data_IF_911189030037
#
_entry.id   IF_911189030037
#
_cell.length_a   1.000
_cell.length_b   1.000
_cell.length_c   1.000
_cell.angle_alpha   90.00
_cell.angle_beta   90.00
_cell.angle_gamma   90.00
#
_symmetry.space_group_name_H-M   'P 1'
#
loop_
_entity.id
_entity.type
_entity.pdbx_description
1 polymer ?
#
# COMPACT_ATOMS: atom_id res chain seq x y z
N UNK A 1 -1.97 -52.53 -42.77
CA UNK A 1 -1.30 -51.44 -42.92
C UNK A 1 -2.29 -50.08 -42.31
N UNK A 2 -2.32 -49.90 -41.03
CA UNK A 2 -3.22 -48.62 -39.84
C UNK A 2 -2.79 -48.84 -38.72
N UNK A 3 -1.46 -47.98 -38.75
CA UNK A 3 -1.02 -48.12 -37.23
C UNK A 3 -0.86 -46.00 -37.23
N UNK A 4 -1.15 -45.30 -36.31
CA UNK A 4 -0.80 -44.32 -36.75
C UNK A 4 -2.32 -43.53 -37.08
N UNK A 5 -3.20 -42.32 -36.28
CA UNK A 5 -2.85 -41.65 -35.82
C UNK A 5 -3.76 -41.20 -34.31
N UNK A 6 -3.74 -41.19 -33.47
CA UNK A 6 -4.38 -41.11 -32.31
C UNK A 6 -3.45 -40.76 -31.00
N UNK A 7 -2.35 -39.48 -31.61
CA UNK A 7 -1.54 -38.62 -30.56
C UNK A 7 -1.56 -36.64 -30.47
N UNK A 8 -3.10 -36.27 -31.23
CA UNK A 8 -2.89 -35.00 -31.06
C UNK A 8 -4.10 -34.42 -30.60
N UNK A 9 -4.57 -34.96 -29.62
CA UNK A 9 -5.87 -34.49 -28.82
C UNK A 9 -5.10 -34.43 -27.30
N UNK A 10 -3.51 -34.10 -27.12
CA UNK A 10 -3.33 -34.51 -25.59
C UNK A 10 -2.49 -32.75 -25.19
N UNK A 11 -2.13 -32.55 -26.44
CA UNK A 11 -1.33 -30.73 -25.96
C UNK A 11 -1.99 -29.70 -26.35
N UNK A 12 -3.40 -30.13 -26.19
CA UNK A 12 -4.31 -28.23 -26.27
C UNK A 12 -4.80 -28.53 -24.74
N UNK A 13 -4.28 -29.29 -24.02
CA UNK A 13 -4.94 -29.11 -22.55
C UNK A 13 -3.59 -27.88 -21.41
N UNK A 14 -2.97 -27.64 -22.25
CA UNK A 14 -1.34 -27.23 -21.07
C UNK A 14 -1.97 -25.66 -21.65
N UNK A 15 -3.10 -25.00 -22.58
CA UNK A 15 -2.93 -23.39 -22.62
C UNK A 15 -4.39 -22.99 -21.32
N UNK A 16 -3.75 -23.86 -20.32
CA UNK A 16 -4.97 -23.06 -18.85
C UNK A 16 -4.38 -22.51 -18.41
N UNK A 17 -4.48 -21.37 -18.61
CA UNK A 17 -4.67 -19.95 -18.06
C UNK A 17 -3.52 -19.53 -17.22
N UNK A 18 -2.57 -18.85 -17.20
CA UNK A 18 -1.44 -17.79 -17.04
C UNK A 18 -2.30 -16.70 -16.21
N UNK A 19 -2.93 -16.98 -14.82
CA UNK A 19 -3.87 -16.34 -14.28
C UNK A 19 -3.50 -14.99 -13.64
N UNK A 20 -4.18 -14.30 -14.44
CA UNK A 20 -3.63 -12.59 -13.62
C UNK A 20 -3.88 -12.84 -12.17
N UNK A 21 -3.49 -13.39 -10.95
CA UNK A 21 -4.53 -13.71 -9.76
C UNK A 21 -3.49 -12.92 -8.67
N UNK A 22 -2.47 -12.69 -8.99
CA UNK A 22 -1.72 -12.09 -7.76
C UNK A 22 -1.94 -10.30 -7.68
N UNK A 23 -2.60 -9.90 -6.56
CA UNK A 23 -3.15 -8.80 -6.98
C UNK A 23 -2.34 -7.96 -6.32
N UNK A 24 -1.90 -8.38 -4.79
CA UNK A 24 -1.11 -7.75 -3.91
C UNK A 24 0.32 -8.57 -3.94
N UNK A 25 1.00 -7.32 -3.50
CA UNK A 25 2.77 -7.30 -3.44
C UNK A 25 3.50 -6.69 -2.30
N UNK A 26 4.02 -7.18 -1.92
CA UNK A 26 5.00 -7.11 -0.82
C UNK A 26 6.39 -5.83 -1.99
N UNK A 27 6.52 -4.35 -0.96
CA UNK A 27 7.85 -4.05 -1.47
C UNK A 27 8.89 -3.32 -0.28
N UNK A 28 9.97 -4.45 -0.32
CA UNK A 28 11.29 -3.81 0.53
C UNK A 28 11.55 -2.22 0.34
N UNK A 29 11.91 -1.41 1.28
CA UNK A 29 12.26 -0.45 1.41
C UNK A 29 13.40 -0.05 -0.01
N UNK A 30 14.17 -0.99 0.04
CA UNK A 30 15.56 -0.20 -1.50
C UNK A 30 14.67 -0.08 -2.09
N UNK A 31 13.25 -1.44 -2.81
CA UNK A 31 12.62 -1.64 -4.00
C UNK A 31 12.12 -0.36 -4.11
N UNK A 32 11.69 0.09 -2.86
CA UNK A 32 10.29 1.22 -2.41
C UNK A 32 10.91 2.40 -2.77
N UNK A 33 12.10 2.60 -2.69
CA UNK A 33 13.27 4.15 -3.07
C UNK A 33 13.44 4.13 -4.16
N UNK A 34 13.94 3.02 -4.78
CA UNK A 34 14.38 2.77 -6.18
C UNK A 34 13.69 3.28 -7.37
N UNK A 35 11.65 2.86 -6.84
CA UNK A 35 10.55 3.79 -7.58
C UNK A 35 9.89 4.47 -7.10
N UNK A 36 10.71 5.57 -6.48
CA UNK A 36 10.34 6.71 -5.92
C UNK A 36 9.21 6.82 -4.40
N UNK A 37 9.39 5.77 -3.56
CA UNK A 37 8.41 5.70 -2.76
C UNK A 37 9.30 5.88 -1.27
N UNK A 38 9.92 6.68 -1.06
CA UNK A 38 10.78 6.36 0.24
C UNK A 38 10.44 6.54 1.25
N UNK A 39 9.06 5.94 1.56
CA UNK A 39 8.62 5.81 3.06
C UNK A 39 8.03 4.37 3.77
N UNK A 40 9.29 3.69 3.52
CA UNK A 40 9.58 2.69 3.87
C UNK A 40 8.97 1.16 3.34
N UNK A 41 9.13 0.03 4.06
CA UNK A 41 8.71 -0.84 3.41
C UNK A 41 6.91 -1.23 3.55
N UNK A 42 6.12 -1.70 2.30
CA UNK A 42 4.84 -1.81 2.33
C UNK A 42 4.26 -2.86 1.55
N UNK A 43 2.79 -2.60 1.90
CA UNK A 43 1.99 -4.05 0.78
C UNK A 43 1.10 -3.15 0.03
N UNK A 44 1.44 -3.24 -1.20
CA UNK A 44 0.10 -2.41 -2.39
C UNK A 44 -0.42 -3.63 -2.73
N UNK A 45 -1.63 -3.19 -3.06
CA UNK A 45 -2.84 -4.07 -4.63
C UNK A 45 -2.09 -3.07 -5.76
N UNK A 46 -1.72 -3.82 -6.79
CA UNK A 46 -1.71 -3.50 -8.54
C UNK A 46 -2.56 -4.58 -9.40
N UNK A 47 -3.36 -3.96 -10.27
CA UNK A 47 -4.27 -4.61 -11.12
C UNK A 47 -3.24 -4.40 -12.79
N UNK A 48 -2.30 -4.42 -12.69
CA UNK A 48 -1.70 -3.78 -14.16
C UNK A 48 -0.37 -4.15 -14.10
N UNK A 49 0.25 -5.33 -14.74
CA UNK A 49 1.37 -5.52 -14.96
C UNK A 49 1.52 -5.14 -16.50
N UNK A 50 2.04 -3.74 -16.59
CA UNK A 50 2.49 -2.78 -17.12
C UNK A 50 4.18 -2.91 -17.65
N UNK A 51 4.74 -3.79 -18.36
CA UNK A 51 6.06 -3.74 -18.56
C UNK A 51 7.32 -3.68 -17.99
N UNK A 52 6.68 -4.94 -16.71
CA UNK A 52 7.76 -5.19 -15.48
C UNK A 52 8.04 -4.22 -14.54
N UNK A 53 7.18 -3.31 -14.25
CA UNK A 53 6.81 -2.06 -13.74
C UNK A 53 5.18 -2.23 -12.57
N UNK A 54 5.56 -2.75 -11.55
CA UNK A 54 4.34 -3.37 -10.97
C UNK A 54 3.37 -1.34 -10.68
N UNK A 55 2.83 -0.50 -11.39
CA UNK A 55 2.05 0.67 -10.70
C UNK A 55 1.01 0.01 -9.50
N UNK A 56 1.50 1.07 -8.42
CA UNK A 56 0.83 1.21 -7.55
C UNK A 56 -0.30 1.90 -7.84
N UNK A 57 -1.62 0.91 -7.61
CA UNK A 57 -3.20 1.18 -7.49
C UNK A 57 -3.36 1.98 -6.12
N UNK A 58 -3.03 1.03 -5.21
CA UNK A 58 -3.62 1.05 -3.65
C UNK A 58 -2.33 0.58 -2.92
N UNK A 59 -2.01 1.07 -2.09
CA UNK A 59 -1.19 0.87 -0.94
C UNK A 59 -2.34 0.12 0.63
N UNK A 60 -1.66 -0.98 0.81
CA UNK A 60 -2.59 -1.74 2.02
C UNK A 60 -2.16 -1.35 3.17
N UNK A 61 -1.24 -1.27 3.55
CA UNK A 61 0.09 -1.41 4.34
C UNK A 61 1.19 -0.62 4.15
N UNK A 62 1.18 0.33 5.03
CA UNK A 62 1.95 1.49 5.43
C UNK A 62 3.20 1.42 5.46
N UNK A 63 4.00 1.68 5.44
CA UNK A 63 5.65 2.28 5.88
C UNK A 63 5.69 0.99 7.54
N UNK A 64 6.65 0.42 7.27
CA UNK A 64 7.61 -0.57 8.20
C UNK A 64 6.89 -1.77 8.64
N UNK A 65 6.70 -2.46 7.85
CA UNK A 65 6.32 -3.75 7.84
C UNK A 65 7.43 -4.74 8.07
N UNK A 66 7.86 -5.03 9.42
CA UNK A 66 8.76 -5.59 9.94
C UNK A 66 8.99 -7.26 9.44
N UNK A 67 7.58 -7.48 9.43
CA UNK A 67 7.92 -8.94 9.23
C UNK A 67 6.51 -9.66 7.84
N UNK A 68 6.72 -10.32 7.19
CA UNK A 68 6.48 -10.82 5.96
C UNK A 68 6.07 -12.39 5.90
N UNK A 69 4.97 -12.73 5.78
CA UNK A 69 4.81 -14.02 4.48
C UNK A 69 3.44 -14.05 3.86
N UNK A 70 4.62 -14.85 2.75
CA UNK A 70 3.57 -15.50 1.79
C UNK A 70 3.41 -16.41 1.39
N UNK A 71 1.45 -17.12 0.65
CA UNK A 71 1.73 -18.01 -0.39
C UNK A 71 0.83 -17.25 -1.55
N UNK A 72 0.32 -18.01 -2.40
CA UNK A 72 -0.52 -17.96 -3.67
C UNK A 72 -1.80 -17.96 -2.99
N UNK A 73 -2.17 -17.60 -2.03
CA UNK A 73 -3.71 -17.70 -1.32
C UNK A 73 -3.46 -16.15 -0.31
N UNK A 74 -2.46 -16.29 0.22
CA UNK A 74 -2.90 -15.31 1.49
C UNK A 74 -1.31 -14.55 1.98
N UNK A 75 -1.28 -13.14 2.11
CA UNK A 75 -0.10 -12.22 3.11
C UNK A 75 -0.86 -12.16 4.06
N UNK A 76 0.71 -12.81 5.00
CA UNK A 76 0.14 -11.92 6.39
C UNK A 76 1.37 -11.14 6.92
N UNK A 77 1.38 -9.88 7.96
CA UNK A 77 2.10 -9.01 7.72
C UNK A 77 2.06 -8.60 9.29
N UNK A 78 3.27 -8.01 9.80
CA UNK A 78 3.54 -7.52 10.95
C UNK A 78 4.10 -5.76 10.89
N UNK A 79 3.34 -4.44 11.12
CA UNK A 79 3.43 -3.85 10.61
C UNK A 79 4.15 -3.10 12.26
N UNK A 80 5.22 -2.75 12.40
CA UNK A 80 5.83 -1.51 13.42
C UNK A 80 5.53 0.17 13.16
N UNK A 81 3.89 1.04 13.58
CA UNK A 81 4.06 2.03 12.84
C UNK A 81 4.78 3.01 12.73
N UNK A 82 5.51 3.46 11.83
CA UNK A 82 6.37 5.03 11.78
C UNK A 82 6.21 6.03 11.53
N UNK A 83 5.62 7.02 12.53
CA UNK A 83 5.02 8.10 12.82
C UNK A 83 5.51 9.11 11.74
N UNK A 84 7.13 9.39 11.87
CA UNK A 84 8.01 10.03 11.05
C UNK A 84 7.99 10.33 9.20
N UNK A 85 8.28 8.80 9.29
CA UNK A 85 7.61 8.34 7.78
C UNK A 85 6.20 8.80 7.12
N UNK A 86 5.52 8.68 8.03
CA UNK A 86 3.70 8.90 7.69
C UNK A 86 3.29 10.33 7.54
N UNK A 87 4.19 10.88 8.46
CA UNK A 87 4.56 12.82 8.43
C UNK A 87 5.17 13.03 6.86
N UNK A 88 6.07 12.51 7.12
CA UNK A 88 6.78 12.41 6.16
C UNK A 88 6.16 12.38 4.35
N UNK A 89 5.47 11.35 4.36
CA UNK A 89 4.81 11.14 3.48
C UNK A 89 3.68 11.81 3.33
N UNK A 90 2.56 12.57 4.13
CA UNK A 90 1.71 13.13 3.78
C UNK A 90 2.47 14.88 3.48
N UNK A 91 3.61 15.15 3.99
CA UNK A 91 3.86 16.55 4.02
C UNK A 91 4.69 16.21 2.19
N UNK A 92 4.88 15.41 1.88
CA UNK A 92 5.16 15.68 0.59
C UNK A 92 4.12 15.10 -0.26
N UNK A 93 3.02 14.52 -0.04
CA UNK A 93 1.92 14.64 -0.76
C UNK A 93 1.17 15.88 -1.07
N UNK A 94 1.11 16.64 -0.15
CA UNK A 94 0.33 18.12 0.53
C UNK A 94 1.57 18.66 -0.99
N UNK A 95 2.60 18.92 -0.55
CA UNK A 95 4.23 19.52 -1.48
C UNK A 95 3.40 19.58 -3.30
N UNK A 96 3.36 17.75 -3.59
CA UNK A 96 3.26 17.61 -5.01
C UNK A 96 1.66 18.48 -4.90
N UNK A 97 0.52 18.48 -4.21
CA UNK A 97 -0.61 18.80 -4.58
C UNK A 97 -0.27 20.42 -5.05
N UNK A 98 -0.20 21.00 -3.97
CA UNK A 98 -0.15 22.44 -4.06
C UNK A 98 0.69 22.85 -5.32
N UNK A 99 2.36 22.17 -5.37
CA UNK A 99 2.89 22.62 -6.94
C UNK A 99 1.61 22.58 -8.12
N UNK A 100 1.24 21.39 -8.25
CA UNK A 100 0.62 20.78 -9.62
C UNK A 100 -1.07 21.72 -9.50
N UNK A 101 -1.38 22.24 -8.45
CA UNK A 101 -2.51 23.19 -8.22
C UNK A 101 -2.26 24.81 -8.58
N UNK A 102 -1.18 25.04 -8.30
CA UNK A 102 -0.55 26.78 -8.93
C UNK A 102 -0.44 26.32 -10.30
N UNK A 103 -0.44 25.45 -10.96
CA UNK A 103 0.10 25.14 -12.27
C UNK A 103 -1.51 25.06 -13.28
N UNK A 104 -2.17 24.30 -12.39
CA UNK A 104 -3.61 23.42 -12.95
C UNK A 104 -4.63 23.73 -12.25
N UNK A 105 -5.66 24.20 -12.57
CA UNK A 105 -7.36 23.96 -12.21
C UNK A 105 -7.80 22.93 -11.29
N UNK A 106 -7.09 21.58 -11.75
CA UNK A 106 -7.83 20.48 -11.03
C UNK A 106 -6.63 19.38 -10.70
N UNK A 107 -6.18 19.21 -9.53
CA UNK A 107 -5.77 18.36 -9.61
C UNK A 107 -6.31 16.52 -8.68
N UNK A 108 -5.65 16.03 -9.25
CA UNK A 108 -6.04 14.82 -8.72
C UNK A 108 -4.70 14.20 -7.85
N UNK A 109 -4.68 13.84 -6.61
CA UNK A 109 -3.79 13.57 -5.89
C UNK A 109 -4.27 12.04 -5.03
N UNK A 110 -3.53 11.08 -5.34
CA UNK A 110 -3.88 9.93 -4.52
C UNK A 110 -2.98 9.45 -3.30
N UNK A 111 -3.80 10.40 -1.88
CA UNK A 111 -3.43 9.61 -0.61
C UNK A 111 -4.19 7.86 -0.59
N UNK A 112 -3.53 7.38 0.06
CA UNK A 112 -3.70 6.07 -0.14
C UNK A 112 -5.15 5.80 0.50
N UNK A 113 -5.44 5.85 1.30
CA UNK A 113 -6.97 6.16 1.91
C UNK A 113 -8.34 6.57 1.19
N UNK A 114 -7.62 7.78 0.25
CA UNK A 114 -8.53 8.82 -0.02
C UNK A 114 -7.63 9.29 -1.60
N UNK A 115 -7.80 8.07 -2.69
CA UNK A 115 -8.33 8.67 -4.06
C UNK A 115 -9.05 10.02 -3.71
N UNK A 116 -8.22 10.94 -4.52
CA UNK A 116 -8.44 12.38 -4.03
C UNK A 116 -10.17 12.69 -4.80
N UNK A 117 -11.01 12.45 -3.77
CA UNK A 117 -12.79 13.04 -3.86
C UNK A 117 -11.73 14.30 -3.86
N UNK A 118 -12.77 15.14 -4.78
CA UNK A 118 -12.55 16.71 -4.96
C UNK A 118 -12.91 17.58 -3.19
N UNK A 119 -13.39 16.67 -2.13
CA UNK A 119 -13.84 16.99 -1.24
C UNK A 119 -12.36 17.02 0.13
N UNK A 120 -11.65 16.43 -0.21
CA UNK A 120 -10.60 16.53 0.86
C UNK A 120 -9.61 17.94 -0.01
N UNK A 121 -9.27 17.88 -1.16
CA UNK A 121 -8.97 19.08 -2.11
C UNK A 121 -9.49 20.57 -1.37
N UNK A 122 -10.73 20.39 -1.13
CA UNK A 122 -11.69 21.41 -0.96
C UNK A 122 -11.47 21.63 0.50
N UNK A 123 -11.48 20.66 1.22
CA UNK A 123 -11.39 20.63 2.91
C UNK A 123 -10.27 21.38 2.97
N UNK A 124 -8.91 21.05 2.82
CA UNK A 124 -7.79 21.52 3.04
C UNK A 124 -7.54 22.55 2.53
N UNK A 125 -7.68 22.72 1.22
CA UNK A 125 -7.73 23.78 0.29
C UNK A 125 -7.76 25.13 1.16
N UNK A 126 -9.07 25.60 1.58
CA UNK A 126 -8.76 26.56 2.71
C UNK A 126 -7.93 26.87 3.40
N UNK A 127 -7.78 25.73 4.46
CA UNK A 127 -6.49 25.84 5.15
C UNK A 127 -5.17 25.71 4.66
N UNK A 128 -4.51 25.52 3.81
CA UNK A 128 -3.12 25.58 2.70
C UNK A 128 -3.21 26.78 2.45
N UNK A 129 -4.36 27.66 1.53
CA UNK A 129 -4.37 28.78 1.40
C UNK A 129 -4.01 29.88 2.28
N UNK A 130 -4.51 29.88 2.96
CA UNK A 130 -4.61 30.45 4.23
C UNK A 130 -3.55 30.61 5.17
N UNK A 131 -2.72 29.38 5.43
CA UNK A 131 -1.57 29.09 6.36
C UNK A 131 -0.40 29.78 5.26
N UNK A 132 -0.80 29.60 4.14
CA UNK A 132 0.68 30.18 2.96
C UNK A 132 0.59 31.79 2.93
N UNK A 133 -0.48 32.47 2.72
CA UNK A 133 -0.75 33.39 3.07
C UNK A 133 -0.37 34.16 4.58
N UNK A 134 0.03 33.56 5.19
CA UNK A 134 0.48 34.31 6.69
C UNK A 134 1.98 33.61 6.76
N UNK A 135 2.87 32.48 6.09
CA UNK A 135 3.97 31.91 6.39
C UNK A 135 4.64 32.02 4.89
N UNK A 136 5.77 32.73 4.45
CA UNK A 136 6.73 32.78 3.33
C UNK A 136 7.63 31.19 3.55
N UNK A 137 7.73 30.55 5.00
CA UNK A 137 8.40 29.48 5.05
C UNK A 137 7.50 28.12 4.65
N UNK A 138 7.48 27.86 3.00
CA UNK A 138 6.51 26.61 2.58
C UNK A 138 6.82 25.32 3.27
N UNK A 139 7.99 25.13 4.20
CA UNK A 139 8.04 24.10 4.51
C UNK A 139 7.43 23.49 5.77
N UNK A 140 7.56 24.30 6.72
CA UNK A 140 7.04 24.61 7.89
C UNK A 140 5.24 24.28 7.56
N UNK A 141 4.74 25.13 7.06
CA UNK A 141 3.41 24.79 6.88
C UNK A 141 3.28 23.53 6.44
N UNK A 142 3.79 22.84 5.62
CA UNK A 142 3.65 21.82 5.10
C UNK A 142 3.51 20.64 6.54
N UNK A 143 4.76 20.83 6.99
CA UNK A 143 4.75 19.96 8.51
C UNK A 143 3.38 20.37 9.39
N UNK A 144 3.39 21.46 9.31
CA UNK A 144 1.82 21.77 10.46
C UNK A 144 0.76 21.01 10.01
N UNK A 145 0.62 21.32 8.76
CA UNK A 145 -1.28 20.62 8.02
C UNK A 145 -0.63 19.07 7.96
N UNK A 146 0.50 18.81 7.64
CA UNK A 146 0.48 17.36 7.44
C UNK A 146 0.40 16.74 9.29
N UNK A 147 0.42 16.89 10.08
CA UNK A 147 0.66 16.87 11.55
C UNK A 147 -0.93 17.14 11.95
N UNK A 148 -1.66 17.78 11.41
CA UNK A 148 -3.27 18.26 11.52
C UNK A 148 -3.97 16.76 11.17
N UNK A 149 -3.74 16.92 9.89
CA UNK A 149 -4.07 14.93 8.76
C UNK A 149 -3.79 14.14 9.60
N UNK A 150 -3.08 13.94 9.92
CA UNK A 150 -2.38 12.47 11.11
C UNK A 150 -3.06 12.61 12.23
N UNK A 151 -3.32 13.84 12.78
CA UNK A 151 -3.78 13.65 14.43
C UNK A 151 -5.46 13.65 14.25
N UNK A 152 -6.25 14.37 12.99
CA UNK A 152 -7.63 14.00 12.50
C UNK A 152 -8.24 12.97 12.32
N UNK A 153 -7.14 12.40 11.59
CA UNK A 153 -7.99 11.47 10.39
C UNK A 153 -7.80 10.06 11.18
N UNK A 154 -9.07 9.59 10.82
CA UNK A 154 -9.55 8.09 11.62
C UNK A 154 -8.49 7.03 11.35
N UNK A 155 -8.44 6.97 10.26
CA UNK A 155 -7.68 6.25 9.45
C UNK A 155 -6.22 6.37 9.76
N UNK A 156 -5.31 7.31 10.11
CA UNK A 156 -4.08 7.41 10.76
C UNK A 156 -4.38 6.98 12.30
N UNK A 157 -5.00 7.23 13.17
CA UNK A 157 -5.68 7.18 14.74
C UNK A 157 -5.53 5.65 14.62
N UNK A 158 -6.38 4.64 13.85
CA UNK A 158 -6.55 3.56 13.30
C UNK A 158 -5.57 2.68 13.62
N UNK A 159 -4.51 2.97 12.78
CA UNK A 159 -2.89 2.42 12.34
C UNK A 159 -2.12 2.62 14.27
N UNK A 160 -2.19 3.65 14.37
CA UNK A 160 -1.60 4.36 15.96
C UNK A 160 -1.86 3.83 16.69
N UNK A 161 -3.07 3.35 17.10
CA UNK A 161 -3.55 2.72 18.13
C UNK A 161 -2.74 1.40 19.24
N UNK A 162 -1.95 1.02 18.16
CA UNK A 162 -1.01 -0.16 18.93
C UNK A 162 0.11 -0.16 18.25
N UNK A 163 1.51 -0.24 18.85
CA UNK A 163 2.90 -0.04 18.94
C UNK A 163 2.89 -1.47 17.96
N UNK A 164 2.03 -2.49 17.51
CA UNK A 164 2.43 -3.68 16.65
C UNK A 164 0.72 -3.72 15.93
N UNK A 165 0.72 -3.70 14.49
CA UNK A 165 0.14 -4.27 13.77
C UNK A 165 -0.29 -5.45 13.53
N UNK A 166 -1.22 -6.33 12.92
CA UNK A 166 -1.25 -7.37 12.42
C UNK A 166 -2.02 -7.01 11.19
N UNK A 167 -1.63 -7.80 10.07
CA UNK A 167 -2.62 -8.02 8.84
C UNK A 167 -2.31 -9.59 7.93
N UNK A 168 -3.83 -9.27 7.81
CA UNK A 168 -4.02 -10.69 6.65
C UNK A 168 -4.71 -10.42 5.37
N UNK A 169 -4.30 -10.71 4.32
CA UNK A 169 -4.95 -10.42 3.00
C UNK A 169 -5.13 -11.49 1.97
N UNK A 170 -6.08 -11.86 1.88
CA UNK A 170 -6.37 -12.83 0.83
C UNK A 170 -6.79 -12.95 -0.61
N UNK A 171 -5.85 -13.14 -1.01
CA UNK A 171 -5.34 -12.57 -2.67
C UNK A 171 -6.70 -12.85 -3.25
N UNK A 172 -7.31 -13.80 -3.15
CA UNK A 172 -8.25 -14.69 -4.02
C UNK A 172 -9.49 -14.02 -3.69
N UNK A 173 -9.73 -13.50 -2.60
CA UNK A 173 -10.82 -12.80 -2.29
C UNK A 173 -10.92 -11.09 -2.27
N UNK A 174 -9.60 -10.75 -2.61
CA UNK A 174 -9.47 -9.25 -2.65
C UNK A 174 -9.81 -8.51 -1.36
N UNK A 175 -8.99 -9.12 -0.34
CA UNK A 175 -9.93 -9.05 1.25
C UNK A 175 -9.14 -8.38 1.89
N UNK A 176 -8.79 -7.68 2.86
CA UNK A 176 -7.86 -6.62 3.36
C UNK A 176 -7.97 -7.50 5.17
N UNK A 177 -8.01 -7.56 5.90
CA UNK A 177 -8.33 -8.02 7.19
C UNK A 177 -7.03 -7.21 7.92
N UNK A 178 -7.39 -6.54 9.11
CA UNK A 178 -6.57 -5.22 9.72
C UNK A 178 -6.38 -3.51 9.37
N UNK A 179 -5.76 -2.88 10.52
CA UNK A 179 -4.74 -3.42 11.16
C UNK A 179 -5.92 -4.04 12.37
N UNK A 180 -5.09 -5.03 12.96
CA UNK A 180 -5.84 -6.05 14.27
C UNK A 180 -4.41 -6.35 15.55
N UNK A 181 -4.85 -6.53 16.41
CA UNK A 181 -3.84 -6.65 17.52
C UNK A 181 -3.64 -8.45 17.55
N UNK A 182 -2.32 -8.89 17.97
CA UNK A 182 -1.64 -10.38 17.84
C UNK A 182 -2.96 -11.35 18.69
N UNK A 183 -3.75 -10.96 19.50
CA UNK A 183 -4.84 -12.06 19.86
C UNK A 183 -5.79 -12.57 18.52
N UNK A 184 -6.79 -11.31 17.74
CA UNK A 184 -7.18 -11.29 16.86
C UNK A 184 -6.73 -11.70 15.58
N UNK A 185 -4.87 -11.44 15.48
CA UNK A 185 -4.64 -12.31 14.08
C UNK A 185 -4.60 -13.73 14.27
N UNK A 186 -4.08 -13.92 16.10
CA UNK A 186 -4.19 -15.71 16.03
C UNK A 186 -5.16 -16.30 15.67
N UNK A 187 -6.32 -16.01 16.21
CA UNK A 187 -7.62 -16.31 16.07
C UNK A 187 -8.24 -16.62 14.39
N UNK A 188 -8.14 -15.22 13.69
CA UNK A 188 -8.32 -15.23 13.02
C UNK A 188 -7.14 -16.72 11.62
N UNK A 189 -6.42 -16.94 11.76
CA UNK A 189 -5.64 -17.61 11.52
C UNK A 189 -6.11 -18.57 11.49
N UNK A 190 -6.37 -19.21 12.88
CA UNK A 190 -6.86 -20.54 13.14
C UNK A 190 -8.31 -20.71 12.71
N UNK A 191 -9.13 -20.06 12.48
CA UNK A 191 -10.77 -19.85 11.69
C UNK A 191 -10.47 -19.97 10.50
N UNK A 192 -9.49 -19.64 9.86
CA UNK A 192 -9.10 -19.79 8.29
C UNK A 192 -7.80 -20.67 8.25
N UNK A 193 -7.73 -21.70 9.02
CA UNK A 193 -6.67 -22.69 8.67
C UNK A 193 -5.53 -22.32 7.87
N UNK A 194 -5.04 -21.09 8.45
CA UNK A 194 -3.47 -20.02 7.69
C UNK A 194 -2.65 -21.01 8.13
N UNK A 195 -1.74 -21.19 7.78
CA UNK A 195 -0.58 -22.35 8.16
C UNK A 195 1.16 -21.33 7.81
N UNK A 196 0.39 -20.03 7.52
CA UNK A 196 1.76 -19.33 6.89
C UNK A 196 2.70 -18.80 8.04
N UNK A 197 4.16 -18.77 8.17
CA UNK A 197 4.75 -18.36 9.01
C UNK A 197 5.51 -16.81 8.12
N UNK A 198 5.65 -16.14 9.94
CA UNK A 198 6.18 -14.59 9.61
C UNK A 198 8.19 -15.30 9.30
N UNK A 199 8.26 -14.79 7.60
CA UNK A 199 9.72 -15.25 7.65
C UNK A 199 10.29 -13.71 7.94
N UNK A 200 11.70 -12.82 7.94
CA UNK A 200 12.27 -11.68 8.01
C UNK A 200 11.72 -10.97 6.57
N UNK A 201 11.13 -9.79 6.97
CA UNK A 201 11.20 -8.93 5.54
C UNK A 201 13.34 -8.97 4.44
N UNK A 202 12.84 -9.80 3.04
CA UNK A 202 14.12 -9.39 2.42
C UNK A 202 14.82 -8.30 2.52
N UNK A 203 15.81 -8.44 3.91
CA UNK A 203 17.28 -7.26 3.73
C UNK A 203 18.09 -7.38 3.01
N UNK A 204 18.15 -7.05 1.99
CA UNK A 204 19.78 -7.20 0.83
C UNK A 204 20.72 -6.50 1.89
N UNK A 205 21.42 -7.09 2.28
CA UNK A 205 23.00 -6.50 2.59
C UNK A 205 23.74 -6.29 1.34
N UNK A 206 24.47 -5.12 0.82
CA UNK A 206 25.38 -4.67 0.16
C UNK A 206 26.78 -5.22 1.13
#
# INVERSE_FOLDING_TARGET
MKKIVIFLLLDIFILNCQSDKERYYFLDDFTSVDIGYPYGTLIYKSNNNHWGYKTFDTIVVYSDVDKYGENGSWIIAMQKPNRDLMLERIESSLRILYAYHYENDSPVISFPHLVTDKQISKLYKKDLDSVFQLTKDSIKTYQEVAKKIFENEAFYQNIFKSQVNYYIINKKKDSIYGPMNEKRFLEFKKAKKIRLKFGKAPFWKW
#
